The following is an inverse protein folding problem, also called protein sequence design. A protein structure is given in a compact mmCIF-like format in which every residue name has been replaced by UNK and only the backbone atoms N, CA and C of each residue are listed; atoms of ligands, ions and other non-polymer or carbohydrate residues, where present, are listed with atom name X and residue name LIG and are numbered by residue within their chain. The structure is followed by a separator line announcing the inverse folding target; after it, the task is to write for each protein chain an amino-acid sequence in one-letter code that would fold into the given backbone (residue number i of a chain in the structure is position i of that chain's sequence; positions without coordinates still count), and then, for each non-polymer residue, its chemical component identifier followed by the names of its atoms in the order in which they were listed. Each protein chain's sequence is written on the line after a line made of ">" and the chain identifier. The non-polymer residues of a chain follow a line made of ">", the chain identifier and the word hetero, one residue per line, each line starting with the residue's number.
data_IF_575210867897
#
_entry.id   IF_575210867897
#
_cell.length_a   1.000
_cell.length_b   1.000
_cell.length_c   1.000
_cell.angle_alpha   90.00
_cell.angle_beta   90.00
_cell.angle_gamma   90.00
#
_symmetry.space_group_name_H-M   'P 1'
#
loop_
_entity.id
_entity.type
_entity.pdbx_description
1 polymer ?
#
# COMPACT_ATOMS: atom_id res chain seq x y z
N UNK A 1 19.90 -34.72 9.47
CA UNK A 1 19.61 -33.58 8.08
C UNK A 1 18.74 -33.12 8.31
N UNK A 2 18.19 -31.82 8.71
CA UNK A 2 16.69 -31.37 8.65
C UNK A 2 16.71 -29.85 8.45
N UNK A 3 17.85 -29.23 8.60
CA UNK A 3 18.30 -27.71 8.91
C UNK A 3 17.73 -26.94 7.37
N UNK A 4 17.31 -27.32 6.36
CA UNK A 4 16.93 -26.16 5.19
C UNK A 4 15.61 -26.02 4.89
N UNK A 5 14.56 -26.67 5.65
CA UNK A 5 13.10 -26.71 5.19
C UNK A 5 12.54 -25.30 5.69
N UNK A 6 13.01 -24.72 6.25
CA UNK A 6 12.56 -23.55 6.78
C UNK A 6 13.25 -21.78 6.42
N UNK A 7 14.27 -21.97 5.64
CA UNK A 7 14.65 -21.27 4.87
C UNK A 7 13.64 -20.68 3.86
N UNK A 8 13.36 -21.27 3.21
CA UNK A 8 12.11 -20.76 1.97
C UNK A 8 11.04 -19.95 2.46
N UNK A 9 10.59 -20.15 3.66
CA UNK A 9 9.48 -19.90 4.33
C UNK A 9 9.78 -18.61 4.84
N UNK A 10 10.98 -18.62 5.37
CA UNK A 10 11.36 -17.42 6.41
C UNK A 10 11.76 -16.37 5.58
N UNK A 11 12.72 -16.87 4.37
CA UNK A 11 13.02 -15.47 3.29
C UNK A 11 11.66 -14.97 2.63
N UNK A 12 10.55 -15.54 2.56
CA UNK A 12 9.26 -15.03 1.79
C UNK A 12 8.80 -14.03 3.21
N UNK A 13 8.85 -14.69 4.29
CA UNK A 13 8.46 -13.96 4.89
C UNK A 13 8.95 -12.22 5.25
N UNK A 14 10.87 -12.63 5.00
CA UNK A 14 11.41 -11.26 5.01
C UNK A 14 11.27 -10.71 3.88
N UNK A 15 11.01 -10.97 2.64
CA UNK A 15 9.91 -10.26 1.68
C UNK A 15 8.28 -9.75 1.84
N UNK A 16 7.60 -10.12 2.68
CA UNK A 16 6.60 -10.06 2.96
C UNK A 16 6.74 -8.55 3.89
N UNK A 17 7.67 -8.65 4.76
CA UNK A 17 7.43 -7.69 5.88
C UNK A 17 8.15 -6.33 5.10
N UNK A 18 9.45 -6.60 4.43
CA UNK A 18 9.40 -5.92 3.07
C UNK A 18 8.79 -4.61 2.61
N UNK A 19 7.51 -5.56 1.60
CA UNK A 19 6.72 -5.38 1.16
C UNK A 19 5.55 -4.52 1.78
N UNK A 20 5.12 -4.69 2.85
CA UNK A 20 4.25 -4.45 3.89
C UNK A 20 5.10 -3.14 4.19
N UNK A 21 6.16 -2.84 4.61
CA UNK A 21 6.08 -1.39 4.90
C UNK A 21 6.51 -0.78 4.09
N UNK A 22 6.77 -1.19 2.82
CA UNK A 22 6.40 -0.02 1.85
C UNK A 22 5.23 0.17 1.35
N UNK A 23 4.02 -0.40 1.43
CA UNK A 23 2.60 0.27 1.05
C UNK A 23 2.08 0.70 2.32
N UNK A 24 2.17 -0.04 3.98
CA UNK A 24 1.57 1.25 4.78
C UNK A 24 2.81 2.79 4.75
N UNK A 25 4.03 2.85 4.75
CA UNK A 25 4.43 3.65 4.45
C UNK A 25 4.43 4.78 2.68
N UNK A 26 3.68 4.34 1.87
CA UNK A 26 3.36 5.01 0.89
C UNK A 26 1.81 6.19 1.20
N UNK A 27 1.23 5.10 2.28
CA UNK A 27 -0.32 5.67 2.57
C UNK A 27 -0.35 7.54 2.60
N UNK A 28 0.35 7.61 3.65
CA UNK A 28 0.49 9.45 3.47
C UNK A 28 0.55 9.73 2.48
N UNK A 29 1.66 9.51 1.82
CA UNK A 29 1.99 10.07 -0.13
C UNK A 29 0.03 9.80 -0.73
N UNK A 30 0.30 8.73 -1.02
CA UNK A 30 -1.09 8.35 -1.34
C UNK A 30 -2.38 9.40 -0.77
N UNK A 31 -2.43 9.55 0.42
CA UNK A 31 -3.64 10.49 0.80
C UNK A 31 -3.44 12.13 0.50
N UNK A 32 -1.92 12.57 0.47
CA UNK A 32 -1.77 13.89 -0.46
C UNK A 32 -1.86 14.05 -1.72
N UNK A 33 -1.70 12.28 -2.26
CA UNK A 33 -2.74 12.57 -4.03
C UNK A 33 -3.55 12.64 -3.32
N UNK A 34 -4.57 12.13 -3.29
CA UNK A 34 -5.72 11.81 -3.09
C UNK A 34 -6.49 13.74 -3.08
N UNK A 35 -5.87 14.43 -2.18
CA UNK A 35 -6.75 15.75 -1.62
C UNK A 35 -5.97 16.80 -2.93
N UNK A 36 -5.06 16.35 -3.72
CA UNK A 36 -5.31 17.14 -4.78
C UNK A 36 -6.09 16.75 -5.75
N UNK A 37 -5.96 15.41 -6.20
CA UNK A 37 -7.40 14.84 -7.29
C UNK A 37 -8.69 14.78 -7.07
N UNK A 38 -8.95 15.01 -5.67
CA UNK A 38 -10.19 15.33 -5.24
C UNK A 38 -10.54 16.40 -4.83
N UNK A 39 -10.00 17.50 -4.66
CA UNK A 39 -9.79 18.66 -4.02
C UNK A 39 -10.36 18.30 -2.56
N UNK A 40 -9.51 17.65 -2.01
CA UNK A 40 -10.10 17.48 -0.25
C UNK A 40 -9.50 17.89 0.39
N UNK A 41 -10.54 18.89 1.36
CA UNK A 41 -10.34 19.75 2.56
C UNK A 41 -9.46 19.07 3.52
N UNK A 42 -8.27 19.36 4.63
CA UNK A 42 -8.04 18.55 5.36
C UNK A 42 -8.48 18.10 6.55
N UNK A 43 -9.84 17.92 6.61
CA UNK A 43 -11.20 16.93 7.69
C UNK A 43 -11.25 15.84 6.69
N UNK A 44 -11.34 15.72 5.52
CA UNK A 44 -11.52 14.78 4.77
C UNK A 44 -10.57 13.85 4.76
N UNK A 45 -9.40 14.69 4.32
CA UNK A 45 -8.18 13.60 4.39
C UNK A 45 -7.24 13.13 5.51
N UNK A 46 -8.04 13.86 6.88
CA UNK A 46 -8.38 13.11 7.85
C UNK A 46 -9.33 12.34 7.92
N UNK A 47 -10.35 11.90 7.65
CA UNK A 47 -10.90 11.15 7.48
C UNK A 47 -10.43 9.98 6.86
N UNK A 48 -9.96 9.87 6.09
CA UNK A 48 -9.60 8.78 4.95
C UNK A 48 -8.38 7.36 5.85
N UNK A 49 -8.00 8.88 6.45
CA UNK A 49 -6.35 8.11 7.54
C UNK A 49 -7.72 7.58 8.75
N UNK A 50 -8.28 7.96 9.21
CA UNK A 50 -9.08 7.20 10.08
C UNK A 50 -10.01 5.83 9.47
N UNK A 51 -10.32 6.06 8.29
CA UNK A 51 -11.36 4.87 7.79
C UNK A 51 -10.27 3.99 7.65
N UNK A 52 -8.72 4.01 7.05
CA UNK A 52 -7.91 3.16 7.14
C UNK A 52 -7.47 2.20 8.37
N UNK A 53 -7.17 2.81 9.27
CA UNK A 53 -6.92 2.93 10.79
C UNK A 53 -8.08 2.13 11.38
N UNK A 54 -9.63 2.24 11.21
CA UNK A 54 -10.84 1.62 11.56
C UNK A 54 -10.74 0.13 11.10
N UNK A 55 -10.11 -0.32 9.61
CA UNK A 55 -9.82 -1.54 9.56
C UNK A 55 -8.40 -2.40 10.52
N UNK A 56 -8.04 -1.68 11.40
CA UNK A 56 -6.48 -2.23 12.14
C UNK A 56 -7.58 -2.50 13.56
N UNK A 57 -8.42 -2.03 13.80
CA UNK A 57 -9.42 -1.56 14.82
C UNK A 57 -10.03 -3.11 14.98
N UNK A 58 -11.34 -3.02 14.04
CA UNK A 58 -12.15 -3.80 13.85
C UNK A 58 -11.53 -5.23 13.40
N UNK A 59 -10.63 -5.75 12.85
CA UNK A 59 -10.38 -6.51 11.87
C UNK A 59 -9.34 -7.68 12.69
N UNK A 60 -8.52 -7.14 13.58
CA UNK A 60 -7.50 -8.31 14.20
C UNK A 60 -8.13 -9.19 15.16
N UNK A 61 -9.01 -8.95 15.37
CA UNK A 61 -9.91 -10.33 16.40
C UNK A 61 -10.32 -11.32 15.37
N UNK A 62 -11.31 -10.54 14.51
CA UNK A 62 -11.77 -11.87 13.48
C UNK A 62 -10.82 -12.44 12.61
N UNK A 63 -9.45 -12.20 12.34
CA UNK A 63 -8.71 -12.51 11.58
C UNK A 63 -7.33 -13.32 12.36
N UNK A 64 -7.50 -13.26 13.78
CA UNK A 64 -7.36 -14.11 14.43
C UNK A 64 -7.82 -15.44 14.73
N UNK A 65 -9.67 -15.52 14.68
CA UNK A 65 -10.41 -16.56 14.97
C UNK A 65 -10.31 -16.85 13.33
N UNK A 66 -10.02 -16.24 12.72
CA UNK A 66 -9.75 -17.27 11.38
C UNK A 66 -8.79 -17.94 11.00
N UNK A 67 -7.39 -17.21 11.54
CA UNK A 67 -6.12 -18.31 11.51
C UNK A 67 -6.44 -19.30 12.22
N UNK A 68 -6.93 -19.58 13.61
CA UNK A 68 -7.05 -20.17 14.30
C UNK A 68 -7.87 -21.92 13.72
N UNK A 69 -8.73 -21.38 12.87
CA UNK A 69 -9.72 -22.57 12.09
C UNK A 69 -8.82 -22.94 10.71
N UNK A 70 -8.28 -22.05 10.13
CA UNK A 70 -7.58 -22.49 8.75
C UNK A 70 -5.95 -22.41 8.82
N UNK A 71 -5.55 -21.14 9.16
CA UNK A 71 -3.61 -21.59 9.38
C UNK A 71 -3.21 -19.95 8.85
N UNK A 72 -1.80 -19.88 9.68
CA UNK A 72 -1.47 -18.54 9.26
C UNK A 72 -1.48 -18.51 7.95
N UNK A 73 -0.47 -19.76 6.75
CA UNK A 73 -0.25 -19.66 5.67
C UNK A 73 -1.78 -18.95 5.08
N UNK A 74 -2.77 -19.68 5.56
CA UNK A 74 -3.96 -19.15 4.78
C UNK A 74 -4.47 -17.56 4.82
N UNK A 75 -4.61 -17.32 6.14
CA UNK A 75 -4.27 -15.78 6.36
C UNK A 75 -3.35 -15.12 5.35
N UNK A 76 -2.27 -15.11 5.19
CA UNK A 76 -1.24 -14.44 4.50
C UNK A 76 -1.49 -14.62 2.97
N UNK A 77 -2.14 -15.53 2.36
CA UNK A 77 -2.78 -15.81 0.88
C UNK A 77 -3.95 -14.66 0.91
N UNK A 78 -4.85 -14.77 1.62
CA UNK A 78 -6.05 -14.10 1.92
C UNK A 78 -5.91 -12.27 2.04
N UNK A 79 -5.02 -11.97 2.83
CA UNK A 79 -4.42 -10.80 2.82
C UNK A 79 -3.65 -10.54 1.61
N UNK A 80 -2.76 -10.84 1.15
CA UNK A 80 -2.06 -11.08 -0.57
C UNK A 80 -3.15 -10.35 -1.22
N UNK A 81 -3.99 -11.24 -1.25
CA UNK A 81 -5.10 -11.54 -2.01
C UNK A 81 -6.14 -10.10 -2.29
N UNK A 82 -6.51 -9.63 -1.17
CA UNK A 82 -7.26 -8.51 -0.78
C UNK A 82 -6.85 -7.16 -0.59
N UNK A 83 -5.34 -7.10 -0.44
CA UNK A 83 -4.63 -6.06 -0.87
C UNK A 83 -4.38 -6.17 -2.38
N UNK A 84 -3.79 -7.02 -3.42
CA UNK A 84 -3.81 -6.96 -4.46
C UNK A 84 -5.17 -6.56 -5.17
N UNK A 85 -6.48 -7.06 -4.76
CA UNK A 85 -7.76 -6.40 -5.37
C UNK A 85 -7.76 -5.13 -4.87
N UNK A 86 -7.29 -4.69 -4.06
CA UNK A 86 -7.32 -3.19 -3.02
C UNK A 86 -7.05 -2.07 -4.19
N UNK A 87 -5.49 -2.35 -4.50
CA UNK A 87 -4.46 -1.76 -4.85
C UNK A 87 -4.94 -1.77 -6.69
N UNK A 88 -5.84 -3.00 -7.56
CA UNK A 88 -6.27 -3.00 -8.86
C UNK A 88 -7.30 -2.11 -8.91
N UNK A 89 -8.26 -1.98 -8.06
CA UNK A 89 -9.42 -0.95 -7.68
C UNK A 89 -9.29 0.21 -8.23
N UNK A 90 -7.54 0.92 -7.57
CA UNK A 90 -7.67 2.06 -7.88
C UNK A 90 -7.61 2.29 -9.20
N UNK A 91 -7.32 1.70 -10.26
CA UNK A 91 -7.51 1.52 -11.36
C UNK A 91 -8.33 2.49 -12.26
N UNK A 92 -9.82 1.47 -11.81
CA UNK A 92 -11.02 1.79 -11.97
C UNK A 92 -11.95 3.55 -11.27
N UNK A 93 -10.98 3.59 -9.73
CA UNK A 93 -11.62 4.64 -9.21
C UNK A 93 -10.77 6.42 -9.57
N UNK A 94 -9.88 6.00 -10.50
CA UNK A 94 -8.89 7.27 -10.93
C UNK A 94 -9.48 7.93 -12.10
N UNK A 95 -10.90 6.74 -12.96
CA UNK A 95 -11.21 7.16 -13.82
C UNK A 95 -12.74 8.14 -13.82
N UNK A 96 -13.11 7.38 -11.70
CA UNK A 96 -14.37 8.08 -11.56
C UNK A 96 -14.53 8.94 -10.51
N UNK A 97 -13.34 9.24 -10.18
CA UNK A 97 -12.65 10.48 -9.50
C UNK A 97 -13.73 10.62 -8.19
N UNK A 98 -14.22 9.56 -7.98
CA UNK A 98 -15.32 10.03 -6.80
C UNK A 98 -14.82 9.37 -5.30
N UNK A 99 -14.44 10.23 -4.41
CA UNK A 99 -14.02 10.15 -3.36
C UNK A 99 -14.28 9.16 -2.00
N UNK A 100 -15.67 8.52 -2.41
CA UNK A 100 -16.24 6.99 -2.11
C UNK A 100 -15.76 6.32 -2.30
N UNK A 101 -15.01 5.93 -3.57
CA UNK A 101 -14.36 4.70 -4.16
C UNK A 101 -13.14 4.81 -3.46
N UNK A 102 -12.40 5.84 -3.36
CA UNK A 102 -11.13 5.63 -2.79
C UNK A 102 -11.23 5.38 -1.35
N UNK A 103 -12.15 5.62 -0.30
CA UNK A 103 -12.33 5.41 1.12
C UNK A 103 -12.35 3.66 1.12
N UNK A 104 -13.01 3.06 0.12
CA UNK A 104 -13.63 1.62 0.23
C UNK A 104 -12.45 0.93 0.13
N UNK A 105 -11.51 1.41 -0.76
CA UNK A 105 -9.92 0.86 -1.73
C UNK A 105 -9.55 1.18 -0.42
N UNK A 106 -8.99 1.62 0.15
CA UNK A 106 -8.45 2.12 1.20
C UNK A 106 -8.69 1.06 2.62
N UNK A 107 -9.53 1.02 2.49
CA UNK A 107 -10.19 0.29 3.90
C UNK A 107 -10.33 -1.62 3.38
N UNK A 108 -10.23 -1.97 2.17
CA UNK A 108 -9.70 -3.00 1.20
C UNK A 108 -8.45 -3.30 1.91
N UNK A 109 -7.86 -2.50 1.06
CA UNK A 109 -5.98 -2.88 1.60
C UNK A 109 -5.69 -2.60 2.56
N UNK A 110 -6.38 -1.53 3.49
CA UNK A 110 -6.21 -1.68 5.08
C UNK A 110 -6.48 -3.48 6.12
N UNK A 111 -7.53 -3.54 5.34
CA UNK A 111 -7.94 -5.22 5.95
C UNK A 111 -7.01 -5.78 5.15
N UNK A 112 -6.54 -6.07 3.81
CA UNK A 112 -5.68 -6.78 3.75
C UNK A 112 -4.31 -7.18 4.65
N UNK A 113 -4.03 -5.86 4.57
CA UNK A 113 -2.82 -4.91 5.55
C UNK A 113 -2.36 -6.50 6.53
N UNK A 114 -3.94 -5.82 7.38
CA UNK A 114 -4.21 -6.23 8.85
C UNK A 114 -3.93 -7.87 8.63
N UNK A 115 -4.43 -8.68 8.20
CA UNK A 115 -3.98 -9.83 7.77
C UNK A 115 -2.76 -10.25 7.62
N UNK A 116 -1.84 -9.32 7.06
CA UNK A 116 -0.66 -9.99 6.66
C UNK A 116 -0.10 -9.42 7.87
N UNK A 117 -0.11 -8.63 8.84
CA UNK A 117 0.51 -8.41 9.47
C UNK A 117 0.26 -9.21 10.92
N UNK A 118 -0.90 -9.10 11.34
CA UNK A 118 -1.50 -10.48 12.47
C UNK A 118 -1.15 -11.86 11.64
N UNK A 119 -1.07 -12.56 10.80
CA UNK A 119 -0.74 -13.77 10.26
C UNK A 119 0.90 -13.71 10.43
N UNK A 120 1.73 -12.79 9.84
CA UNK A 120 3.17 -13.17 9.77
C UNK A 120 4.12 -12.80 10.97
N UNK A 121 3.40 -12.04 11.79
CA UNK A 121 4.15 -11.98 13.37
C UNK A 121 4.43 -13.15 13.90
N UNK A 122 3.12 -14.22 14.75
CA UNK A 122 3.65 -15.15 14.86
C UNK A 122 3.94 -16.59 14.08
N UNK A 123 3.90 -16.29 13.16
CA UNK A 123 4.28 -17.16 11.58
C UNK A 123 5.33 -17.46 12.09
N UNK A 124 6.62 -16.22 11.56
CA UNK A 124 7.96 -15.99 11.67
C UNK A 124 8.78 -16.69 12.94
N UNK A 125 7.74 -16.24 14.64
CA UNK A 125 7.97 -16.69 15.65
C UNK A 125 7.99 -18.50 15.79
N UNK A 126 6.92 -18.84 15.47
CA UNK A 126 6.65 -20.21 14.50
C UNK A 126 7.24 -21.15 14.12
N UNK A 127 8.19 -20.34 13.30
CA UNK A 127 9.24 -21.24 11.99
C UNK A 127 10.72 -21.18 13.00
N UNK A 128 11.03 -23.11 12.72
CA UNK A 128 12.04 -23.35 13.23
C UNK A 128 12.18 -23.02 14.62
N UNK A 129 13.59 -23.16 15.51
CA UNK A 129 14.08 -23.28 16.93
C UNK A 129 12.89 -22.20 17.79
N UNK A 130 12.43 -22.36 18.78
CA UNK A 130 11.76 -21.80 19.81
C UNK A 130 13.08 -20.93 20.70
N UNK A 131 14.10 -20.92 20.63
CA UNK A 131 15.32 -20.32 21.00
C UNK A 131 15.86 -19.37 20.66
N UNK A 132 15.18 -19.07 19.11
CA UNK A 132 15.80 -18.09 18.16
C UNK A 132 14.87 -17.41 17.42
N UNK A 133 13.52 -17.39 18.10
CA UNK A 133 12.14 -17.01 17.87
C UNK A 133 12.37 -15.32 17.70
N UNK A 134 13.10 -14.98 18.70
CA UNK A 134 13.11 -13.32 19.04
C UNK A 134 14.34 -12.63 17.77
N UNK A 135 15.18 -13.54 17.33
CA UNK A 135 15.93 -13.10 16.56
C UNK A 135 15.39 -13.09 14.92
N UNK A 136 14.68 -14.30 14.46
CA UNK A 136 13.96 -13.77 13.57
C UNK A 136 13.00 -13.06 12.91
N UNK A 137 11.99 -12.69 14.18
CA UNK A 137 11.05 -11.52 14.60
C UNK A 137 12.16 -10.19 14.53
N UNK A 138 13.08 -10.11 14.92
CA UNK A 138 14.04 -8.93 14.66
C UNK A 138 14.87 -8.66 13.41
N UNK A 139 14.90 -9.94 12.88
CA UNK A 139 15.66 -9.38 11.26
C UNK A 139 14.10 -9.39 10.68
N UNK A 140 12.96 -10.00 10.53
CA UNK A 140 12.29 -9.56 9.70
C UNK A 140 11.54 -7.98 9.76
N UNK A 141 11.65 -7.24 11.43
CA UNK A 141 11.43 -6.12 11.50
C UNK A 141 12.71 -4.93 11.01
N UNK A 142 13.66 -5.64 10.80
CA UNK A 142 14.71 -5.31 10.46
C UNK A 142 14.54 -5.26 8.78
N UNK A 143 13.99 -6.01 8.03
CA UNK A 143 13.28 -5.64 6.78
C UNK A 143 12.50 -5.09 6.46
N UNK A 144 11.23 -4.79 7.37
CA UNK A 144 10.33 -3.49 7.42
C UNK A 144 11.13 -2.57 7.64
N UNK A 145 11.96 -1.93 8.76
CA UNK A 145 12.82 -0.94 8.57
C UNK A 145 13.61 -0.48 7.46
N UNK A 146 13.98 -1.69 6.63
CA UNK A 146 14.65 -1.43 5.22
C UNK A 146 13.29 -1.01 4.19
N UNK A 147 12.49 -1.43 3.98
CA UNK A 147 11.18 -1.26 3.57
C UNK A 147 11.05 0.40 3.60
N UNK A 148 10.49 0.81 5.02
CA UNK A 148 10.06 1.97 5.46
C UNK A 148 10.99 2.86 4.91
N UNK A 149 11.84 2.68 4.52
CA UNK A 149 13.38 3.53 4.20
C UNK A 149 13.59 3.83 2.82
N UNK A 150 13.29 2.80 2.30
CA UNK A 150 13.12 2.51 0.77
C UNK A 150 11.49 3.69 0.41
N UNK A 151 10.68 3.12 0.59
CA UNK A 151 9.53 4.03 0.81
C UNK A 151 9.68 5.25 0.68
N UNK A 152 9.99 5.81 1.92
CA UNK A 152 10.01 7.12 1.66
C UNK A 152 11.28 7.86 1.54
N UNK A 153 12.74 7.43 1.20
CA UNK A 153 13.31 8.01 0.53
C UNK A 153 13.34 8.00 -1.18
N UNK A 154 12.49 7.31 -1.93
CA UNK A 154 12.30 6.91 -3.40
C UNK A 154 11.12 7.05 -3.78
N UNK A 155 9.96 6.08 -3.19
CA UNK A 155 8.70 5.78 -3.89
C UNK A 155 7.71 7.16 -3.27
N UNK A 156 7.76 7.80 -2.66
CA UNK A 156 7.50 9.45 -2.24
C UNK A 156 7.29 9.88 -3.16
N UNK A 157 8.72 10.07 -3.92
CA UNK A 157 8.60 11.02 -5.30
C UNK A 157 8.16 10.95 -6.64
N UNK A 158 7.95 9.05 -6.72
CA UNK A 158 7.54 8.51 -7.39
C UNK A 158 5.94 8.71 -7.55
N UNK A 159 5.37 8.91 -6.69
CA UNK A 159 4.07 9.35 -6.55
C UNK A 159 3.80 10.73 -6.50
N UNK A 160 4.47 11.37 -5.97
CA UNK A 160 4.57 13.31 -5.54
C UNK A 160 4.67 13.79 -7.14
N UNK A 161 4.04 14.33 -7.46
CA UNK A 161 5.09 15.02 -8.92
C UNK A 161 5.47 16.21 -8.61
N UNK A 162 6.24 16.31 -7.02
CA UNK A 162 7.55 17.36 -6.99
C UNK A 162 7.12 18.57 -6.76
N UNK A 163 6.12 19.01 -7.49
CA UNK A 163 5.37 20.66 -7.20
C UNK A 163 3.82 20.30 -7.35
N UNK A 164 3.57 21.02 -6.48
CA UNK A 164 2.48 21.08 -5.81
C UNK A 164 1.66 22.95 -6.67
N UNK A 165 0.46 23.01 -7.37
CA UNK A 165 0.33 24.22 -7.04
C UNK A 165 -1.51 23.92 -6.73
N UNK A 166 -1.82 25.35 -6.61
CA UNK A 166 -2.86 24.78 -6.52
C UNK A 166 -3.94 25.84 -7.54
N UNK A 167 -5.46 25.93 -7.51
CA UNK A 167 -5.78 27.17 -8.54
C UNK A 167 -5.59 28.26 -9.04
N UNK A 168 -5.34 29.18 -7.98
CA UNK A 168 -4.38 30.17 -8.04
C UNK A 168 -3.07 30.30 -7.87
N UNK A 169 -2.06 29.40 -8.21
CA UNK A 169 -0.66 29.15 -8.31
C UNK A 169 -0.28 28.50 -9.46
N UNK A 170 -1.18 27.85 -10.26
CA UNK A 170 -1.02 27.07 -11.56
C UNK A 170 -0.75 27.93 -12.41
N UNK A 171 0.79 27.88 -13.19
CA UNK A 171 1.16 28.63 -14.62
C UNK A 171 -0.01 29.23 -15.38
N UNK A 172 -0.15 30.11 -15.61
CA UNK A 172 -1.21 30.36 -17.26
C UNK A 172 -1.12 29.85 -18.21
N UNK A 173 0.13 29.03 -18.54
CA UNK A 173 0.43 28.32 -19.99
C UNK A 173 0.62 26.94 -19.43
N UNK A 174 0.23 26.56 -18.45
CA UNK A 174 0.02 25.12 -17.97
C UNK A 174 -0.45 23.59 -19.03
N UNK A 175 -0.03 22.82 -19.57
CA UNK A 175 -0.61 22.28 -20.70
C UNK A 175 -2.11 21.61 -20.20
N UNK A 176 -3.17 22.23 -20.57
CA UNK A 176 -5.32 21.49 -20.24
C UNK A 176 -5.00 22.61 -18.79
N UNK A 177 -4.26 23.32 -18.52
CA UNK A 177 -5.17 24.19 -17.19
C UNK A 177 -5.20 23.42 -15.61
N UNK A 178 -5.88 23.77 -15.07
CA UNK A 178 -5.96 22.83 -13.86
C UNK A 178 -6.51 21.65 -14.17
N UNK A 179 -7.24 20.96 -15.31
CA UNK A 179 -8.00 19.86 -15.08
C UNK A 179 -6.94 18.89 -15.97
N UNK A 180 -5.70 19.49 -16.89
CA UNK A 180 -4.85 18.90 -17.15
C UNK A 180 -3.62 18.20 -16.14
N UNK A 181 -3.14 19.35 -14.95
CA UNK A 181 -2.46 19.35 -13.63
C UNK A 181 -3.39 18.16 -12.63
N UNK A 182 -4.45 18.36 -12.99
CA UNK A 182 -5.16 17.37 -12.11
C UNK A 182 -5.34 15.87 -12.68
N UNK A 183 -5.40 15.59 -14.04
CA UNK A 183 -4.95 14.26 -14.55
C UNK A 183 -3.41 13.71 -14.48
N UNK A 184 -2.60 14.96 -14.50
CA UNK A 184 -1.20 14.31 -14.33
C UNK A 184 -1.42 14.11 -13.27
N UNK A 185 -1.88 14.49 -11.83
CA UNK A 185 -1.61 13.94 -10.70
C UNK A 185 -2.34 12.27 -10.56
N UNK A 186 -3.61 12.53 -10.79
CA UNK A 186 -4.21 11.40 -11.08
C UNK A 186 -3.60 10.02 -12.16
N UNK A 187 -2.80 10.11 -12.57
CA UNK A 187 -2.26 9.03 -13.50
C UNK A 187 -0.84 9.28 -12.80
N UNK A 188 -0.20 9.33 -11.73
CA UNK A 188 0.87 9.49 -10.67
C UNK A 188 0.43 8.24 -9.74
N UNK A 189 -1.16 8.22 -9.61
CA UNK A 189 -1.53 6.94 -8.77
C UNK A 189 -1.15 5.56 -8.97
N UNK A 190 -1.55 5.39 -10.79
CA UNK A 190 -1.39 4.21 -11.72
C UNK A 190 -0.56 3.26 -11.68
N UNK A 191 -0.85 2.03 -11.39
CA UNK A 191 0.53 1.33 -11.62
C UNK A 191 1.47 1.54 -12.70
N UNK A 192 2.55 1.70 -12.36
CA UNK A 192 4.01 1.84 -13.21
C UNK A 192 3.69 1.04 -14.96
N UNK A 193 2.95 -0.13 -14.90
CA UNK A 193 2.47 -0.55 -16.09
C UNK A 193 1.87 -0.36 -16.73
N UNK A 194 0.48 1.31 -16.58
CA UNK A 194 0.00 1.62 -17.21
C UNK A 194 0.82 2.92 -18.23
N UNK A 195 1.55 3.22 -17.13
CA UNK A 195 2.31 5.01 -17.47
C UNK A 195 3.19 4.32 -19.36
N UNK A 196 3.92 3.24 -19.49
CA UNK A 196 4.41 2.62 -20.42
C UNK A 196 3.66 2.16 -21.67
N UNK A 197 2.03 1.85 -21.57
CA UNK A 197 1.45 1.97 -23.03
C UNK A 197 0.66 2.87 -23.32
N UNK A 198 0.74 4.11 -22.64
CA UNK A 198 0.68 5.80 -22.75
C UNK A 198 1.71 5.97 -23.61
N UNK A 199 3.03 5.93 -23.36
CA UNK A 199 3.96 6.47 -23.68
C UNK A 199 4.35 6.27 -25.53
N UNK A 200 3.96 4.97 -25.45
CA UNK A 200 3.54 4.26 -26.56
C UNK A 200 3.07 5.06 -27.97
N UNK A 201 1.79 5.21 -27.47
CA UNK A 201 0.67 5.86 -28.09
C UNK A 201 1.38 7.60 -28.15
N UNK A 202 1.69 8.08 -27.89
CA UNK A 202 1.83 9.65 -27.37
C UNK A 202 3.40 9.27 -28.56
N UNK A 203 4.12 8.17 -29.07
CA UNK A 203 5.14 8.58 -30.07
C UNK A 203 4.87 8.03 -31.51
N UNK A 204 3.38 7.51 -31.32
CA UNK A 204 3.08 7.45 -32.85
C UNK A 204 1.89 8.54 -33.70
N UNK A 205 1.98 9.27 -32.85
CA UNK A 205 1.67 10.72 -33.91
C UNK A 205 2.80 12.27 -34.12
#
# INVERSE_FOLDING_TARGET
>A
MKKNTYLIPLSLIFCLFFLWAISSNLLPTMIRQLMKTCELNTFEASFTETFYWLAYFIFPIPIAMYMKRYSYKSGIIFGLVLAACGGLLFIPAAMIKEYWAYLCIFFIIATGMCFLETAANPYVTALGDPSTASRRLNLAQSFNGLGAFIAAMFLSKLVLSGESYTRETLPLDYPGGWEGYIQMETDSMKPVSYTHLRAHETSAH
#
